data_IF_758794849090
#
_entry.id   IF_758794849090
#
_cell.length_a   1.000
_cell.length_b   1.000
_cell.length_c   1.000
_cell.angle_alpha   90.00
_cell.angle_beta   90.00
_cell.angle_gamma   90.00
#
_symmetry.space_group_name_H-M   'P 1'
#
loop_
_entity.id
_entity.type
_entity.pdbx_description
1 polymer ?
#
# COMPACT_ATOMS: atom_id res chain seq x y z
N UNK A 1 -4.84 19.84 0.64
CA UNK A 1 -4.46 18.44 0.70
C UNK A 1 -3.27 18.21 0.55
N UNK A 2 -3.00 17.02 1.00
CA UNK A 2 -1.36 16.43 0.70
C UNK A 2 -1.60 15.11 0.71
N UNK A 3 -0.47 14.48 -0.24
CA UNK A 3 -0.61 13.07 -0.25
C UNK A 3 0.88 12.98 -0.36
N UNK A 4 1.65 11.62 -0.48
CA UNK A 4 2.90 11.04 -0.11
C UNK A 4 3.23 9.69 -0.90
N UNK A 5 4.03 9.94 -1.71
CA UNK A 5 4.43 8.64 -2.13
C UNK A 5 6.09 8.08 -2.08
N UNK A 6 5.85 7.22 -1.56
CA UNK A 6 6.91 6.39 -0.97
C UNK A 6 7.63 5.70 -1.52
N UNK A 7 8.66 5.38 -2.30
CA UNK A 7 9.35 4.38 -3.30
C UNK A 7 10.80 3.79 -2.07
N UNK A 8 11.22 2.15 -2.42
CA UNK A 8 12.39 1.86 -2.35
C UNK A 8 12.99 0.55 -3.18
N UNK A 9 14.18 0.52 -3.35
CA UNK A 9 14.62 -0.46 -4.27
C UNK A 9 14.76 -0.08 -5.86
N UNK A 10 14.25 1.44 -5.89
CA UNK A 10 14.23 1.81 -7.60
C UNK A 10 15.32 2.30 -8.24
N UNK A 11 15.44 1.73 -9.33
CA UNK A 11 16.75 2.21 -9.78
C UNK A 11 16.80 4.05 -10.06
N UNK A 12 18.17 4.62 -9.63
CA UNK A 12 18.00 6.41 -9.79
C UNK A 12 17.58 6.69 -11.50
N UNK A 13 18.33 6.04 -11.79
CA UNK A 13 17.63 6.58 -13.47
C UNK A 13 16.30 6.32 -13.89
N UNK A 14 15.65 5.13 -13.64
CA UNK A 14 14.36 4.84 -14.08
C UNK A 14 13.55 6.39 -12.76
N UNK A 15 13.79 6.31 -12.02
CA UNK A 15 12.98 7.10 -10.92
C UNK A 15 12.88 8.46 -11.68
N UNK A 16 14.23 8.83 -11.74
CA UNK A 16 15.04 10.52 -12.06
C UNK A 16 13.98 10.82 -13.46
N UNK A 17 14.17 9.77 -14.48
CA UNK A 17 13.02 9.77 -15.81
C UNK A 17 11.80 9.80 -15.68
N UNK A 18 11.06 9.14 -14.97
CA UNK A 18 9.70 9.47 -14.01
C UNK A 18 9.41 11.01 -13.43
N UNK A 19 10.02 11.14 -12.59
CA UNK A 19 10.24 12.34 -11.88
C UNK A 19 10.11 13.50 -12.86
N UNK A 20 10.93 13.30 -13.93
CA UNK A 20 10.85 14.60 -14.86
C UNK A 20 9.59 14.54 -15.75
N UNK A 21 8.61 13.70 -16.12
CA UNK A 21 7.29 13.64 -16.98
C UNK A 21 6.67 14.25 -15.55
N UNK A 22 6.60 13.17 -14.18
CA UNK A 22 5.63 13.78 -13.54
C UNK A 22 5.77 15.51 -13.21
N UNK A 23 6.99 15.94 -13.24
CA UNK A 23 6.62 17.58 -12.91
C UNK A 23 6.00 18.22 -13.86
N UNK A 24 6.39 17.64 -15.32
CA UNK A 24 5.20 18.03 -16.47
C UNK A 24 3.58 18.23 -16.59
N UNK A 25 3.31 16.48 -15.88
CA UNK A 25 2.07 16.23 -15.95
C UNK A 25 1.37 17.19 -14.69
N UNK A 26 1.95 17.42 -13.86
CA UNK A 26 1.26 18.48 -12.33
C UNK A 26 1.34 19.20 -12.89
N UNK A 27 2.52 19.87 -13.27
CA UNK A 27 2.02 21.43 -14.22
C UNK A 27 0.92 21.42 -15.17
N UNK A 28 0.78 20.59 -15.65
CA UNK A 28 -0.05 20.80 -16.79
C UNK A 28 -1.66 20.64 -16.08
N UNK A 29 -1.56 19.72 -15.29
CA UNK A 29 -2.64 19.83 -13.73
C UNK A 29 -2.86 21.02 -13.10
N UNK A 30 -2.43 21.28 -12.94
CA UNK A 30 -1.98 22.95 -12.06
C UNK A 30 -2.03 22.45 -10.68
N UNK A 31 -0.96 21.47 -10.58
CA UNK A 31 -0.65 20.44 -9.52
C UNK A 31 0.91 20.85 -9.03
N UNK A 32 0.58 20.82 -7.19
CA UNK A 32 2.23 21.03 -6.89
C UNK A 32 2.86 19.48 -6.74
N UNK A 33 3.82 19.56 -7.23
CA UNK A 33 4.62 18.17 -6.52
C UNK A 33 6.39 17.85 -6.92
N UNK A 34 6.59 18.20 -5.38
CA UNK A 34 7.89 18.33 -4.55
C UNK A 34 8.77 16.83 -3.97
N UNK A 35 9.96 16.99 -4.54
CA UNK A 35 10.71 15.85 -4.15
C UNK A 35 11.59 16.20 -3.03
N UNK A 36 11.44 15.24 -2.31
CA UNK A 36 12.01 15.56 -0.50
C UNK A 36 12.95 14.47 -0.37
N UNK A 37 14.20 14.62 0.17
CA UNK A 37 15.08 13.35 0.27
C UNK A 37 13.80 12.87 1.33
N UNK A 38 13.98 11.98 2.34
CA UNK A 38 13.34 11.20 3.42
C UNK A 38 14.68 11.43 4.50
N UNK A 39 14.60 12.16 5.49
CA UNK A 39 15.10 12.71 6.68
C UNK A 39 14.24 11.68 8.36
N UNK A 40 15.45 11.16 8.80
CA UNK A 40 15.43 10.32 9.60
C UNK A 40 16.17 9.08 9.90
N UNK A 41 16.08 8.51 10.89
CA UNK A 41 16.77 7.18 11.69
C UNK A 41 15.97 6.41 10.49
N UNK A 42 16.20 4.91 10.81
CA UNK A 42 15.31 3.54 10.16
C UNK A 42 14.01 3.64 11.65
N UNK A 43 14.66 3.64 12.72
CA UNK A 43 14.00 3.73 13.63
C UNK A 43 12.66 4.89 14.06
N UNK A 44 13.26 6.16 13.87
CA UNK A 44 12.34 7.25 13.79
C UNK A 44 11.23 6.83 12.65
N UNK A 45 11.40 6.38 11.07
CA UNK A 45 10.59 5.71 10.42
C UNK A 45 9.83 4.90 10.82
N UNK A 46 10.33 4.07 11.54
CA UNK A 46 9.13 2.76 11.96
C UNK A 46 8.10 3.47 13.04
N UNK A 47 8.20 4.55 13.45
CA UNK A 47 7.40 5.18 14.45
C UNK A 47 6.44 6.29 13.84
N UNK A 48 7.21 6.25 12.98
CA UNK A 48 6.12 8.11 12.07
C UNK A 48 5.20 6.97 10.94
N UNK A 49 5.89 6.60 10.22
CA UNK A 49 5.00 5.69 9.07
C UNK A 49 5.12 4.19 9.07
N UNK A 50 4.86 3.29 10.15
CA UNK A 50 4.54 2.01 10.35
C UNK A 50 4.06 1.38 9.50
N UNK A 51 2.58 2.27 8.65
CA UNK A 51 2.00 1.00 7.37
C UNK A 51 2.76 1.31 6.01
N UNK A 52 3.44 2.22 6.06
CA UNK A 52 4.16 2.18 4.62
C UNK A 52 5.41 1.51 4.39
N UNK A 53 6.34 1.33 5.84
CA UNK A 53 7.55 0.62 6.15
C UNK A 53 6.52 -0.95 6.21
N UNK A 54 5.69 -1.33 6.34
CA UNK A 54 4.94 -2.57 6.18
C UNK A 54 4.01 -2.90 4.72
N UNK A 55 4.01 -2.18 4.18
CA UNK A 55 3.85 -2.54 2.29
C UNK A 55 4.79 -2.47 2.04
N UNK A 56 6.17 -1.70 2.23
CA UNK A 56 6.93 -1.34 0.84
C UNK A 56 8.03 -2.49 1.62
N UNK A 57 7.86 -3.14 3.14
CA UNK A 57 8.79 -4.47 4.05
C UNK A 57 10.38 -3.65 3.32
N UNK A 58 10.28 -2.93 3.68
CA UNK A 58 12.28 -1.52 3.09
C UNK A 58 11.56 -0.61 4.04
N UNK A 59 12.97 0.30 4.52
CA UNK A 59 12.72 1.57 4.33
C UNK A 59 13.06 2.16 3.04
N UNK A 60 12.13 3.30 3.31
CA UNK A 60 11.72 4.33 1.73
C UNK A 60 13.15 5.03 1.80
N UNK A 61 13.43 5.18 0.07
CA UNK A 61 14.54 5.84 -0.14
C UNK A 61 14.49 7.35 -0.64
N UNK A 62 13.05 7.56 -1.50
CA UNK A 62 12.35 8.50 -1.74
C UNK A 62 11.20 9.25 -1.75
N UNK A 63 10.97 10.19 -1.52
CA UNK A 63 9.36 10.92 -1.25
C UNK A 63 9.11 12.39 -2.62
N UNK A 64 8.06 11.57 -2.94
CA UNK A 64 7.49 12.87 -3.42
C UNK A 64 6.09 12.90 -2.89
N UNK A 65 5.74 14.14 -2.68
CA UNK A 65 4.69 14.81 -1.81
C UNK A 65 3.96 15.76 -3.05
N UNK A 66 2.61 15.52 -3.30
CA UNK A 66 1.46 15.78 -4.15
C UNK A 66 1.21 16.90 -3.02
N UNK A 67 0.38 18.33 -3.17
CA UNK A 67 0.14 19.29 -3.12
C UNK A 67 -1.31 19.98 -3.71
N UNK A 68 -2.81 20.09 -3.08
CA UNK A 68 -3.35 20.67 -4.29
C UNK A 68 -4.71 21.02 -3.35
N UNK A 69 -5.52 21.96 -3.77
CA UNK A 69 -6.89 22.70 -3.13
C UNK A 69 -8.02 21.69 -3.66
N UNK A 70 -7.69 21.00 -4.67
CA UNK A 70 -8.89 20.41 -5.00
C UNK A 70 -8.63 18.76 -4.76
N UNK A 71 -8.97 18.06 -4.40
CA UNK A 71 -8.79 16.66 -3.38
C UNK A 71 -9.31 15.65 -4.16
N UNK A 72 -10.08 16.12 -4.97
CA UNK A 72 -10.84 14.64 -5.98
C UNK A 72 -9.44 15.01 -7.00
N UNK A 73 -8.88 15.87 -7.49
CA UNK A 73 -8.33 16.26 -8.38
C UNK A 73 -6.76 15.46 -8.11
N UNK A 74 -6.18 15.63 -6.95
CA UNK A 74 -5.07 15.30 -6.29
C UNK A 74 -5.25 13.76 -5.90
N UNK A 75 -6.11 13.01 -5.60
CA UNK A 75 -6.29 11.99 -5.24
C UNK A 75 -6.44 10.49 -6.89
N UNK A 76 -6.86 11.67 -7.39
CA UNK A 76 -6.87 11.00 -9.21
C UNK A 76 -5.65 10.83 -9.88
N UNK A 77 -4.96 11.97 -9.63
CA UNK A 77 -3.21 12.59 -10.33
C UNK A 77 -2.62 11.48 -9.49
N UNK A 78 -2.46 11.74 -8.44
CA UNK A 78 -1.42 10.61 -7.16
C UNK A 78 -1.81 9.15 -7.54
N UNK A 79 -2.75 8.66 -7.24
CA UNK A 79 -3.40 7.38 -6.96
C UNK A 79 -2.71 6.69 -8.49
N UNK A 80 -3.66 7.34 -10.11
CA UNK A 80 -3.15 7.24 -11.32
C UNK A 80 -1.18 7.27 -11.60
N UNK A 81 -0.79 7.72 -10.89
CA UNK A 81 0.72 8.09 -11.02
C UNK A 81 1.16 6.84 -10.39
N UNK A 82 1.04 6.27 -8.69
CA UNK A 82 0.84 5.40 -8.16
C UNK A 82 0.88 4.26 -8.75
N UNK A 83 0.05 3.88 -9.23
CA UNK A 83 -0.79 2.43 -10.24
C UNK A 83 0.28 2.51 -11.22
N UNK A 84 0.60 3.44 -11.88
CA UNK A 84 1.26 3.16 -12.91
C UNK A 84 2.86 2.62 -12.81
N UNK A 85 3.44 2.66 -11.30
CA UNK A 85 4.79 2.16 -10.84
C UNK A 85 4.62 0.73 -10.35
N UNK A 86 2.98 0.58 -9.30
CA UNK A 86 2.93 -0.73 -8.89
C UNK A 86 2.80 -1.30 -10.41
N UNK A 87 2.50 -1.50 -11.64
CA UNK A 87 2.28 -2.22 -12.84
C UNK A 87 3.41 -2.14 -13.44
N UNK A 88 4.67 -1.46 -13.02
CA UNK A 88 6.13 -1.54 -14.10
C UNK A 88 7.23 -2.04 -12.43
N UNK A 89 6.34 -3.08 -11.74
CA UNK A 89 7.36 -3.45 -10.21
C UNK A 89 7.73 -2.67 -9.46
N UNK A 90 7.76 -1.65 -9.41
CA UNK A 90 8.09 -0.78 -8.63
C UNK A 90 7.81 -0.98 -7.39
N UNK A 91 8.42 -0.94 -6.18
CA UNK A 91 8.42 -0.92 -4.69
C UNK A 91 7.85 0.36 -4.33
N UNK A 92 6.40 0.19 -4.38
CA UNK A 92 6.37 2.23 -4.21
C UNK A 92 4.86 2.12 -3.31
N UNK A 93 4.64 2.91 -2.42
CA UNK A 93 3.15 3.13 -1.35
C UNK A 93 2.84 4.24 -1.57
N UNK A 94 1.61 4.79 -1.57
CA UNK A 94 1.04 5.81 -1.77
C UNK A 94 0.15 6.18 -0.51
N UNK A 95 0.83 6.95 0.31
CA UNK A 95 0.33 7.56 1.84
C UNK A 95 -0.34 9.16 2.08
N UNK A 96 -1.37 8.77 2.75
CA UNK A 96 -2.05 9.96 3.33
C UNK A 96 -2.05 10.10 4.58
N UNK A 97 -1.27 11.11 4.61
CA UNK A 97 -0.64 11.85 6.22
C UNK A 97 -2.04 12.21 7.15
N UNK A 98 -3.00 12.42 6.45
CA UNK A 98 -4.07 13.20 7.26
C UNK A 98 -5.17 12.03 8.25
N UNK A 99 -4.93 11.01 7.12
CA UNK A 99 -5.85 9.77 7.56
C UNK A 99 -4.46 8.46 8.34
N UNK A 100 -3.66 9.14 8.12
CA UNK A 100 -2.51 7.69 8.95
C UNK A 100 -3.10 6.17 7.74
N UNK A 101 -2.56 6.55 6.91
CA UNK A 101 -3.16 5.15 6.13
C UNK A 101 -2.69 5.16 4.42
N UNK A 102 -2.28 4.04 3.89
CA UNK A 102 -1.75 4.00 2.63
C UNK A 102 -3.18 3.17 1.64
N UNK A 103 -3.00 4.12 0.12
CA UNK A 103 -3.94 3.51 -1.09
C UNK A 103 -3.78 2.17 -1.11
N UNK A 104 -4.43 1.39 -1.49
CA UNK A 104 -4.24 -0.19 -1.91
C UNK A 104 -4.15 -0.12 -3.33
N UNK A 105 -3.08 -0.55 -3.49
CA UNK A 105 -2.85 -1.13 -5.24
C UNK A 105 -4.19 -1.70 -5.96
N UNK A 106 -5.05 -2.12 -5.56
CA UNK A 106 -6.05 -2.32 -6.41
C UNK A 106 -7.78 -1.77 -6.37
N UNK A 107 -8.07 -0.84 -4.98
CA UNK A 107 -9.35 -0.41 -5.11
C UNK A 107 -8.94 1.49 -4.54
N UNK A 108 -8.82 2.51 -5.50
CA UNK A 108 -8.88 3.60 -5.32
C UNK A 108 -10.08 4.27 -3.87
N UNK A 109 -10.80 3.31 -3.66
CA UNK A 109 -11.74 4.18 -2.82
C UNK A 109 -11.56 3.47 -1.58
N UNK A 110 -10.44 2.73 -1.38
CA UNK A 110 -9.88 2.19 0.39
C UNK A 110 -8.16 2.39 0.65
N UNK A 111 -8.21 2.63 2.09
CA UNK A 111 -6.91 3.34 2.57
C UNK A 111 -6.62 2.45 3.63
N UNK A 112 -5.63 1.35 3.36
CA UNK A 112 -5.31 0.92 4.59
C UNK A 112 -4.30 1.23 5.80
N UNK A 113 -4.24 1.46 7.01
CA UNK A 113 -4.37 1.74 8.15
C UNK A 113 -3.06 0.59 8.52
N UNK A 114 -3.22 -0.39 8.49
CA UNK A 114 -2.56 -1.52 8.88
C UNK A 114 -1.89 -2.85 7.51
N UNK A 115 -1.21 -3.35 7.11
CA UNK A 115 -0.98 -3.94 6.47
C UNK A 115 0.07 -5.10 6.91
N UNK A 116 -0.08 -6.62 6.25
CA UNK A 116 0.66 -7.70 6.87
C UNK A 116 0.77 -8.11 5.42
N UNK A 117 1.90 -8.72 4.97
CA UNK A 117 2.05 -9.71 3.95
C UNK A 117 2.96 -11.01 4.09
N UNK A 118 2.33 -12.00 4.06
CA UNK A 118 2.71 -13.49 4.83
C UNK A 118 2.84 -14.62 3.85
N UNK A 119 3.68 -15.54 4.14
CA UNK A 119 4.18 -16.23 3.52
C UNK A 119 4.30 -17.31 3.88
N UNK A 120 4.06 -18.54 3.69
CA UNK A 120 4.24 -19.57 4.17
C UNK A 120 4.96 -21.22 2.90
N UNK A 121 6.07 -21.51 3.62
CA UNK A 121 6.72 -22.80 2.54
C UNK A 121 6.93 -24.15 3.94
N UNK A 122 6.49 -25.23 2.84
CA UNK A 122 6.96 -26.44 3.59
C UNK A 122 6.41 -27.36 2.04
N UNK A 123 7.53 -27.93 1.67
CA UNK A 123 7.58 -29.23 0.68
C UNK A 123 6.93 -28.48 -0.24
N UNK A 124 6.43 -28.66 -1.00
CA UNK A 124 5.49 -28.53 -2.73
C UNK A 124 4.59 -27.14 -1.65
N UNK A 125 4.25 -26.49 -0.64
CA UNK A 125 3.16 -26.16 -0.33
C UNK A 125 3.67 -24.62 -0.32
N UNK A 126 3.45 -23.61 -1.39
CA UNK A 126 3.83 -21.85 -0.69
C UNK A 126 2.67 -21.33 -1.17
N UNK A 127 2.44 -20.27 -0.54
CA UNK A 127 1.25 -19.82 -0.36
C UNK A 127 1.64 -18.65 0.23
N UNK A 128 0.84 -17.56 -0.07
CA UNK A 128 0.54 -15.71 0.50
C UNK A 128 -0.56 -15.27 1.17
N UNK A 129 -1.02 -14.61 1.83
CA UNK A 129 -1.62 -14.11 2.90
C UNK A 129 -1.60 -12.77 2.97
N UNK A 130 -1.79 -11.54 1.85
CA UNK A 130 -2.01 -10.72 2.74
C UNK A 130 -3.27 -9.88 3.00
N UNK A 131 -2.96 -9.22 4.15
CA UNK A 131 -3.68 -8.83 5.02
C UNK A 131 -3.67 -7.51 5.35
N UNK A 132 -5.35 -6.59 5.40
CA UNK A 132 -5.43 -5.27 5.49
C UNK A 132 -6.65 -4.58 5.99
N UNK A 133 -6.27 -3.92 7.23
CA UNK A 133 -7.47 -3.31 7.57
C UNK A 133 -7.25 -1.78 6.92
N UNK A 134 -8.38 -1.63 6.40
CA UNK A 134 -9.33 -0.87 5.26
C UNK A 134 -9.87 0.26 6.16
N UNK A 135 -9.85 0.96 5.20
CA UNK A 135 -11.12 2.65 5.47
C UNK A 135 -11.25 2.89 4.48
N UNK A 136 -12.26 3.30 4.24
CA UNK A 136 -13.59 4.04 2.86
C UNK A 136 -12.37 5.57 3.27
N UNK A 137 -11.87 5.89 1.54
CA UNK A 137 -11.69 6.86 1.68
C UNK A 137 -12.57 7.94 1.79
N UNK A 138 -13.80 8.14 1.75
CA UNK A 138 -14.99 9.41 1.57
C UNK A 138 -15.62 9.10 3.06
N UNK A 139 -15.53 7.97 3.50
CA UNK A 139 -16.13 7.48 4.72
C UNK A 139 -15.49 6.68 5.77
N UNK A 140 -16.71 6.83 7.15
CA UNK A 140 -15.33 6.06 8.28
C UNK A 140 -15.51 4.71 8.45
N UNK A 141 -16.12 4.24 7.91
CA UNK A 141 -16.47 2.86 7.32
C UNK A 141 -14.96 2.06 7.41
N UNK A 142 -14.95 1.06 8.05
CA UNK A 142 -14.03 -0.36 8.37
C UNK A 142 -14.57 -1.53 7.54
N UNK A 143 -12.99 -2.01 7.14
CA UNK A 143 -13.63 -3.80 6.87
C UNK A 143 -12.22 -4.21 7.30
N UNK A 144 -11.79 -5.50 7.29
CA UNK A 144 -10.83 -6.29 7.00
C UNK A 144 -10.81 -7.41 5.64
N UNK A 145 -9.62 -6.70 4.91
CA UNK A 145 -9.45 -7.78 3.41
C UNK A 145 -8.56 -8.46 3.95
N UNK A 146 -8.28 -10.00 3.37
CA UNK A 146 -7.91 -10.88 3.27
C UNK A 146 -7.69 -11.52 2.28
N UNK A 147 -6.42 -11.57 1.34
CA UNK A 147 -5.89 -12.04 -0.13
C UNK A 147 -4.92 -12.91 0.24
N UNK A 148 -5.36 -14.54 -0.31
CA UNK A 148 -4.64 -15.51 -0.04
C UNK A 148 -4.72 -16.61 -1.06
N UNK A 149 -3.64 -17.33 -1.81
CA UNK A 149 -3.36 -18.26 -2.25
C UNK A 149 -2.14 -18.90 -2.44
N UNK A 150 -1.90 -20.04 -3.32
CA UNK A 150 -0.46 -20.41 -3.86
C UNK A 150 0.33 -18.97 -4.55
N UNK A 151 1.48 -18.91 -3.95
CA UNK A 151 2.69 -17.85 -4.93
C UNK A 151 2.65 -17.80 -5.94
N UNK A 152 1.84 -16.82 -6.89
CA UNK A 152 1.87 -17.01 -8.33
C UNK A 152 0.90 -17.33 -8.94
N UNK A 153 -0.08 -18.21 -8.19
CA UNK A 153 -1.51 -18.18 -8.64
C UNK A 153 -2.47 -17.11 -8.75
N UNK A 154 -3.57 -17.12 -8.79
CA UNK A 154 -4.94 -16.35 -8.41
C UNK A 154 -5.13 -16.43 -7.02
N UNK A 155 -5.25 -15.33 -6.54
CA UNK A 155 -5.73 -15.20 -5.03
C UNK A 155 -7.15 -14.93 -5.02
N UNK A 156 -7.58 -15.84 -4.10
CA UNK A 156 -8.91 -15.49 -3.40
C UNK A 156 -9.04 -14.20 -2.52
N UNK A 157 -10.78 -13.70 -2.80
CA UNK A 157 -10.18 -12.83 -1.58
C UNK A 157 -11.38 -12.77 -0.54
N UNK A 158 -11.59 -12.42 0.99
CA UNK A 158 -12.21 -12.53 2.06
C UNK A 158 -12.16 -10.94 2.24
N UNK A 159 -13.58 -10.07 2.59
CA UNK A 159 -13.91 -9.20 3.16
C UNK A 159 -14.63 -8.99 4.68
N UNK A 160 -14.33 -8.73 5.63
CA UNK A 160 -15.68 -8.35 6.50
C UNK A 160 -15.69 -7.14 7.32
N UNK A 161 -16.98 -6.59 6.90
CA UNK A 161 -17.25 -5.32 7.13
C UNK A 161 -17.84 -4.88 8.72
N UNK A 162 -17.05 -3.77 9.31
CA UNK A 162 -17.34 -3.39 10.38
C UNK A 162 -18.21 -2.27 10.70
N UNK A 163 -17.89 -1.52 9.58
CA UNK A 163 -18.93 -0.29 9.71
C UNK A 163 -17.88 0.89 10.56
N UNK A 164 -18.30 1.82 11.38
CA UNK A 164 -17.80 2.90 12.15
C UNK A 164 -16.51 1.98 13.30
N UNK A 165 -16.71 0.47 13.27
CA UNK A 165 -16.60 0.26 14.85
C UNK A 165 -14.69 -0.46 14.20
N UNK A 166 -13.86 0.86 14.51
CA UNK A 166 -12.22 0.36 14.11
C UNK A 166 -11.90 -0.51 15.03
N UNK A 167 -12.28 -0.03 16.37
CA UNK A 167 -11.65 -1.43 17.22
C UNK A 167 -11.99 -2.93 17.37
N UNK A 168 -13.36 -2.93 16.91
CA UNK A 168 -13.73 -4.30 16.35
C UNK A 168 -12.34 -4.63 14.67
N UNK A 169 -12.53 -3.96 13.96
CA UNK A 169 -11.70 -4.34 13.02
C UNK A 169 -10.04 -4.23 13.59
N UNK A 170 -9.82 -3.82 14.46
CA UNK A 170 -8.16 -4.12 14.49
C UNK A 170 -8.47 -5.44 15.77
N UNK A 171 -9.24 -5.40 16.04
CA UNK A 171 -8.63 -7.09 17.20
C UNK A 171 -9.08 -8.35 15.78
N UNK A 172 -9.98 -8.14 14.77
CA UNK A 172 -10.07 -8.88 13.90
C UNK A 172 -8.54 -9.53 12.77
N UNK A 173 -8.53 -8.45 12.81
CA UNK A 173 -7.00 -8.10 11.79
C UNK A 173 -5.97 -8.42 12.77
N UNK A 174 -5.71 -8.35 14.19
CA UNK A 174 -4.81 -8.87 14.98
C UNK A 174 -5.01 -10.48 15.19
N UNK A 175 -6.35 -10.76 15.06
CA UNK A 175 -6.47 -12.31 15.73
C UNK A 175 -5.82 -12.82 14.11
N UNK A 176 -6.20 -12.45 12.52
CA UNK A 176 -6.28 -13.47 11.91
C UNK A 176 -4.74 -13.13 11.59
N UNK A 177 -3.85 -12.09 11.89
CA UNK A 177 -2.34 -12.05 11.85
C UNK A 177 -2.02 -12.92 12.74
N UNK A 178 -2.12 -13.00 14.06
CA UNK A 178 -1.31 -13.61 14.91
C UNK A 178 -1.78 -15.33 14.54
N UNK A 179 -3.05 -15.71 13.95
CA UNK A 179 -3.46 -17.13 13.78
C UNK A 179 -2.76 -17.56 12.53
N UNK A 180 -2.36 -16.67 11.77
CA UNK A 180 -1.29 -16.92 10.46
C UNK A 180 0.56 -17.03 11.16
N UNK A 181 0.61 -16.25 12.24
CA UNK A 181 2.18 -16.28 12.56
C UNK A 181 2.52 -17.94 13.59
N UNK A 182 1.07 -18.27 13.97
CA UNK A 182 0.99 -19.58 14.82
C UNK A 182 0.96 -20.41 13.51
N UNK A 183 0.73 -20.76 12.47
CA UNK A 183 0.64 -21.12 11.10
C UNK A 183 2.37 -21.29 10.22
N UNK A 184 3.37 -20.74 11.14
CA UNK A 184 4.44 -20.64 11.07
C UNK A 184 4.99 -19.82 9.10
N UNK A 185 3.36 -18.99 8.72
CA UNK A 185 3.66 -17.87 8.17
C UNK A 185 5.06 -16.41 8.52
N UNK A 186 5.80 -16.22 7.84
CA UNK A 186 6.99 -15.25 7.76
C UNK A 186 5.95 -13.83 7.36
N UNK A 187 6.37 -12.61 7.74
CA UNK A 187 6.48 -11.76 7.10
C UNK A 187 7.28 -11.80 5.74
N UNK A 188 7.30 -11.08 4.83
CA UNK A 188 8.09 -10.85 3.65
C UNK A 188 7.16 -9.68 2.44
N UNK A 189 8.10 -9.55 1.66
CA UNK A 189 7.59 -7.90 0.58
C UNK A 189 6.81 -8.96 -0.65
N UNK A 190 5.90 -8.08 -1.14
CA UNK A 190 4.79 -8.32 -1.80
C UNK A 190 5.38 -8.25 -3.13
N UNK A 191 5.68 -9.21 -3.97
CA UNK A 191 5.53 -8.75 -5.34
C UNK A 191 4.09 -8.32 -5.79
N UNK A 192 4.26 -6.82 -6.33
CA UNK A 192 3.12 -5.83 -7.28
C UNK A 192 2.34 -7.80 -8.19
N UNK A 193 2.51 -7.88 -9.30
CA UNK A 193 1.83 -9.03 -9.53
C UNK A 193 1.13 -9.97 -8.54
N UNK A 194 1.73 -10.41 -7.36
CA UNK A 194 0.33 -10.91 -6.34
C UNK A 194 -0.64 -10.24 -5.98
N UNK A 195 -0.02 -9.15 -5.67
CA UNK A 195 -1.60 -7.88 -5.02
C UNK A 195 -2.42 -7.74 -5.98
N UNK A 196 -2.50 -7.91 -7.20
CA UNK A 196 -2.99 -7.48 -8.22
C UNK A 196 -3.98 -8.53 -8.85
N UNK A 197 -3.43 -10.11 -8.88
CA UNK A 197 -4.07 -11.11 -9.21
C UNK A 197 -5.22 -11.60 -8.21
N UNK A 198 -6.14 -11.73 -8.98
CA UNK A 198 -7.54 -12.44 -8.44
C UNK A 198 -8.21 -13.66 -8.64
N UNK A 199 -8.14 -14.66 -8.40
CA UNK A 199 -8.65 -15.87 -9.13
C UNK A 199 -10.45 -15.40 -9.34
N UNK A 200 -10.40 -15.93 -10.95
CA UNK A 200 -11.32 -16.30 -11.58
C UNK A 200 -12.57 -16.67 -11.33
N UNK A 201 -13.79 -16.13 -10.50
CA UNK A 201 -14.41 -17.08 -10.01
C UNK A 201 -15.34 -18.41 -11.34
N UNK A 202 -15.29 -19.07 -11.25
CA UNK A 202 -15.78 -19.93 -12.47
C UNK A 202 -17.88 -20.41 -12.14
#
# INVERSE_FOLDING_TARGET
>A
MRLELYTAGVSQASFLDWKARLSEDAEAAGLEVVHSPIQGTPEALREKLPVVLDELCSIPEQRIQFHSADAKQLCTFAYTNYRSRTNRDWNVSLYSPSKEAIFLPFDDKLLSKRVAHLYYQEGTSDKVYHLYLVQSLTDDAYSVISRYGRRDGGLQQTKKVFDSRLEEAEKEWNRLHHDKLQKDYQVGHPTPPQQLKLALSF
#
